data_IF_371333594627
#
_entry.id   IF_371333594627
#
_cell.length_a   1.000
_cell.length_b   1.000
_cell.length_c   1.000
_cell.angle_alpha   90.00
_cell.angle_beta   90.00
_cell.angle_gamma   90.00
#
_symmetry.space_group_name_H-M   'P 1'
#
loop_
_entity.id
_entity.type
_entity.pdbx_description
1 polymer ?
#
# COMPACT_ATOMS: atom_id res chain seq x y z
N UNK A 1 19.64 -33.47 -4.33
CA UNK A 1 19.73 -33.19 -5.62
C UNK A 1 18.42 -32.81 -6.18
N UNK A 2 18.04 -31.28 -5.84
CA UNK A 2 16.90 -31.52 -6.68
C UNK A 2 16.79 -31.19 -8.10
N UNK A 3 16.17 -31.49 -8.79
CA UNK A 3 15.67 -30.86 -10.53
C UNK A 3 15.13 -30.05 -11.10
N UNK A 4 15.61 -28.88 -11.46
CA UNK A 4 14.82 -27.60 -11.73
C UNK A 4 14.25 -28.03 -13.06
N UNK A 5 12.97 -27.68 -13.34
CA UNK A 5 12.32 -28.11 -14.27
C UNK A 5 12.03 -26.44 -15.02
N UNK A 6 12.31 -26.69 -16.23
CA UNK A 6 11.42 -25.10 -16.72
C UNK A 6 10.63 -25.58 -17.26
N UNK A 7 9.06 -24.72 -16.78
CA UNK A 7 7.33 -24.71 -17.69
C UNK A 7 7.79 -23.89 -18.74
N UNK A 8 7.14 -23.58 -19.61
CA UNK A 8 7.13 -22.57 -20.39
C UNK A 8 5.43 -22.14 -19.80
N UNK A 9 5.68 -20.75 -19.11
CA UNK A 9 4.26 -20.01 -18.86
C UNK A 9 4.02 -18.80 -19.84
N UNK A 10 2.93 -18.94 -20.02
CA UNK A 10 2.43 -17.69 -21.32
C UNK A 10 2.25 -16.52 -19.67
N UNK A 11 2.06 -15.25 -19.83
CA UNK A 11 1.78 -14.69 -19.06
C UNK A 11 0.52 -14.35 -18.60
N UNK A 12 -0.61 -14.52 -19.33
CA UNK A 12 -1.72 -14.81 -18.46
C UNK A 12 -1.81 -16.29 -17.35
N UNK A 13 -1.05 -17.46 -18.17
CA UNK A 13 -1.00 -18.01 -16.81
C UNK A 13 -0.10 -18.01 -15.57
N UNK A 14 0.85 -17.04 -15.76
CA UNK A 14 1.67 -16.58 -14.93
C UNK A 14 0.95 -15.82 -13.45
N UNK A 15 -0.09 -14.72 -14.22
CA UNK A 15 -0.89 -14.16 -13.86
C UNK A 15 -2.13 -14.58 -12.86
N UNK A 16 -2.64 -15.76 -13.36
CA UNK A 16 -3.76 -16.39 -12.69
C UNK A 16 -2.63 -17.40 -11.84
N UNK A 17 -1.64 -18.05 -12.05
CA UNK A 17 -1.41 -18.58 -10.93
C UNK A 17 -1.01 -17.74 -9.87
N UNK A 18 -0.56 -16.32 -9.75
CA UNK A 18 -0.61 -15.46 -8.45
C UNK A 18 -1.95 -15.15 -8.07
N UNK A 19 -2.86 -14.72 -8.49
CA UNK A 19 -4.16 -14.90 -8.16
C UNK A 19 -4.51 -15.46 -7.57
N UNK A 20 -4.40 -17.26 -7.70
CA UNK A 20 -4.67 -17.67 -6.97
C UNK A 20 -4.22 -18.43 -5.48
N UNK A 21 -2.58 -17.69 -5.40
CA UNK A 21 -2.06 -17.95 -4.40
C UNK A 21 -2.37 -17.11 -3.38
N UNK A 22 -2.57 -15.98 -4.09
CA UNK A 22 -2.82 -14.70 -3.39
C UNK A 22 -4.26 -15.41 -1.95
N UNK A 23 -5.01 -16.02 -3.16
CA UNK A 23 -6.38 -16.79 -2.59
C UNK A 23 -5.96 -17.60 -1.14
N UNK A 24 -5.33 -18.52 -2.14
CA UNK A 24 -4.64 -19.77 -1.49
C UNK A 24 -4.18 -19.60 0.29
N UNK A 25 -3.08 -18.30 0.35
CA UNK A 25 -2.24 -18.24 1.56
C UNK A 25 -3.25 -17.19 2.11
N UNK A 26 -4.13 -16.47 1.89
CA UNK A 26 -4.93 -15.32 2.42
C UNK A 26 -4.66 -14.14 2.28
N UNK A 27 -3.29 -13.81 1.49
CA UNK A 27 -3.06 -12.39 1.68
C UNK A 27 -3.94 -11.24 1.30
N UNK A 28 -4.97 -11.48 1.19
CA UNK A 28 -6.16 -10.33 0.84
C UNK A 28 -7.11 -10.11 2.20
N UNK A 29 -7.50 -9.06 2.43
CA UNK A 29 -8.11 -8.80 3.93
C UNK A 29 -8.65 -7.35 4.01
N UNK A 30 -10.26 -7.18 3.77
CA UNK A 30 -10.74 -5.76 3.88
C UNK A 30 -10.09 -4.88 2.25
N UNK A 31 -10.15 -5.44 1.23
CA UNK A 31 -9.61 -5.05 0.21
C UNK A 31 -7.96 -4.40 0.20
N UNK A 32 -7.19 -4.85 1.36
CA UNK A 32 -6.01 -5.00 0.96
C UNK A 32 -5.27 -6.29 0.66
N UNK A 33 -3.98 -6.15 0.27
CA UNK A 33 -3.02 -6.88 -0.26
C UNK A 33 -1.95 -6.79 0.76
N UNK A 34 -1.96 -8.14 1.38
CA UNK A 34 -0.64 -8.07 2.68
C UNK A 34 0.58 -8.68 1.96
N UNK A 35 1.85 -8.40 2.49
CA UNK A 35 2.57 -9.52 2.21
C UNK A 35 2.51 -10.71 3.50
N UNK A 36 3.64 -11.49 3.30
CA UNK A 36 3.13 -13.01 4.19
C UNK A 36 4.75 -13.33 5.33
N UNK A 37 4.21 -13.51 6.07
CA UNK A 37 5.63 -13.85 7.30
C UNK A 37 5.95 -15.36 7.60
N UNK A 38 6.26 -16.16 7.52
CA UNK A 38 6.09 -17.37 7.90
C UNK A 38 6.32 -17.55 9.19
N UNK A 39 4.94 -18.35 10.04
CA UNK A 39 5.44 -18.40 11.64
C UNK A 39 6.30 -19.42 11.43
N UNK A 40 7.59 -19.43 12.31
CA UNK A 40 8.17 -21.14 12.32
C UNK A 40 7.94 -22.08 13.37
N UNK A 41 6.67 -21.13 14.47
CA UNK A 41 6.36 -22.10 15.75
C UNK A 41 4.95 -22.73 15.33
N UNK A 42 4.16 -21.70 14.63
CA UNK A 42 2.43 -21.76 14.41
C UNK A 42 2.91 -23.08 13.11
N UNK A 43 4.21 -23.29 12.59
CA UNK A 43 3.91 -23.74 11.08
C UNK A 43 2.95 -23.33 9.94
N UNK A 44 2.80 -21.40 9.87
CA UNK A 44 1.66 -21.21 9.03
C UNK A 44 2.13 -20.13 8.33
N UNK A 45 1.53 -19.71 7.49
CA UNK A 45 1.62 -18.05 6.57
C UNK A 45 0.54 -17.14 8.07
N UNK A 46 1.63 -15.91 7.91
CA UNK A 46 0.92 -14.77 8.78
C UNK A 46 0.87 -13.92 7.84
N UNK A 47 -0.23 -12.87 7.82
CA UNK A 47 0.11 -11.62 7.21
C UNK A 47 0.89 -10.97 8.15
N UNK A 48 1.41 -10.13 7.63
CA UNK A 48 2.48 -9.14 8.05
C UNK A 48 1.96 -7.74 8.15
N UNK A 49 2.03 -7.54 9.38
CA UNK A 49 1.70 -5.96 9.30
C UNK A 49 2.41 -4.92 9.52
N UNK A 50 2.87 -5.18 7.88
CA UNK A 50 4.26 -4.55 7.07
C UNK A 50 3.96 -2.78 7.39
N UNK A 51 5.08 -2.00 6.68
CA UNK A 51 5.36 -1.00 6.40
C UNK A 51 4.56 -0.54 5.13
N UNK A 52 4.34 -2.11 4.41
CA UNK A 52 3.91 -1.68 2.79
C UNK A 52 2.73 -1.90 2.16
N UNK A 53 1.89 -1.89 3.27
CA UNK A 53 0.38 -2.53 2.77
C UNK A 53 -0.29 -1.44 1.89
N UNK A 54 0.15 -0.30 1.65
CA UNK A 54 -0.31 0.52 0.46
C UNK A 54 0.01 0.54 -0.12
N UNK A 55 1.90 0.15 -0.44
CA UNK A 55 2.60 -0.32 -1.67
C UNK A 55 2.10 -1.59 -1.98
N UNK A 56 1.83 -2.71 -1.24
CA UNK A 56 1.41 -3.91 -2.07
C UNK A 56 -0.23 -3.88 -2.24
N UNK A 57 -1.12 -3.04 -1.72
CA UNK A 57 -2.36 -3.24 -2.41
C UNK A 57 -2.66 -2.51 -3.88
N UNK A 58 -1.45 -1.29 -3.32
CA UNK A 58 -1.13 -0.56 -4.84
C UNK A 58 -1.02 -1.04 -6.35
N UNK A 59 -0.06 -1.88 -6.03
CA UNK A 59 0.18 -2.82 -7.20
C UNK A 59 -0.58 -3.95 -7.61
N UNK A 60 -1.41 -4.58 -6.52
CA UNK A 60 -2.52 -5.59 -6.91
C UNK A 60 -4.07 -4.37 -7.62
N UNK A 61 -4.41 -3.25 -7.02
CA UNK A 61 -4.94 -2.32 -7.55
C UNK A 61 -5.03 -2.29 -9.12
N UNK A 62 -3.12 -1.90 -8.98
CA UNK A 62 -3.26 -1.55 -10.90
C UNK A 62 -3.24 -2.53 -11.75
N UNK A 63 -2.88 -3.96 -10.89
CA UNK A 63 -3.33 -5.33 -12.13
C UNK A 63 -4.27 -5.69 -12.51
N UNK A 64 -5.22 -5.75 -10.85
CA UNK A 64 -6.77 -5.20 -11.92
C UNK A 64 -6.97 -4.66 -12.56
N UNK A 65 -6.97 -3.07 -12.10
CA UNK A 65 -7.23 -1.98 -13.38
C UNK A 65 -6.83 -2.64 -14.61
N UNK A 66 -5.31 -2.71 -14.77
CA UNK A 66 -4.74 -3.91 -16.05
C UNK A 66 -5.68 -4.45 -16.44
N UNK A 67 -5.62 -5.60 -16.25
CA UNK A 67 -6.84 -7.22 -16.26
C UNK A 67 -8.01 -6.64 -16.81
N UNK A 68 -8.73 -5.56 -15.84
CA UNK A 68 -10.23 -4.88 -16.65
C UNK A 68 -10.01 -4.51 -17.97
N UNK A 69 -8.91 -3.43 -18.04
CA UNK A 69 -8.69 -2.99 -19.17
C UNK A 69 -8.70 -3.70 -20.61
N UNK A 70 -7.61 -4.96 -20.05
CA UNK A 70 -7.49 -5.87 -21.65
C UNK A 70 -8.54 -6.74 -21.30
N UNK A 71 -9.30 -7.27 -20.83
CA UNK A 71 -10.30 -8.57 -20.66
C UNK A 71 -11.48 -8.06 -20.77
N UNK A 72 -12.39 -6.89 -19.99
CA UNK A 72 -13.46 -6.67 -19.81
C UNK A 72 -14.22 -7.20 -18.73
N UNK A 73 -12.75 -8.04 -17.84
CA UNK A 73 -13.37 -8.68 -16.85
C UNK A 73 -14.31 -8.01 -16.16
N UNK A 74 -15.37 -8.15 -15.72
CA UNK A 74 -15.87 -7.03 -14.38
C UNK A 74 -15.59 -7.65 -13.01
N UNK A 75 -15.33 -9.06 -12.78
CA UNK A 75 -14.43 -9.45 -11.38
C UNK A 75 -13.11 -8.80 -11.14
N UNK A 76 -12.46 -8.48 -12.29
CA UNK A 76 -11.12 -7.44 -11.84
C UNK A 76 -11.17 -6.52 -11.72
N UNK A 77 -12.64 -5.68 -12.47
CA UNK A 77 -12.82 -4.30 -11.88
C UNK A 77 -13.30 -4.29 -10.48
N UNK A 78 -14.35 -5.23 -10.01
CA UNK A 78 -14.58 -5.48 -8.85
C UNK A 78 -13.29 -5.33 -7.76
N UNK A 79 -12.48 -6.44 -7.47
CA UNK A 79 -11.51 -5.78 -7.25
C UNK A 79 -10.28 -4.87 -6.75
N UNK A 80 -10.86 -4.33 -8.35
CA UNK A 80 -9.64 -2.80 -8.24
C UNK A 80 -10.43 -1.93 -7.77
N UNK A 81 -11.82 -2.16 -7.51
CA UNK A 81 -12.75 -1.19 -6.64
C UNK A 81 -12.55 -1.22 -5.02
N UNK A 82 -12.36 -2.64 -4.91
CA UNK A 82 -12.50 -3.03 -3.21
C UNK A 82 -10.71 -2.89 -2.52
N UNK A 83 -9.91 -2.41 -3.54
CA UNK A 83 -8.55 -2.50 -3.21
C UNK A 83 -8.41 -0.30 -3.05
N UNK A 84 -9.15 -0.24 -4.44
CA UNK A 84 -9.33 1.28 -4.17
C UNK A 84 -9.93 1.62 -3.06
N UNK A 85 -10.69 1.27 -2.65
CA UNK A 85 -11.37 1.48 -1.06
C UNK A 85 -10.58 1.43 -0.02
N UNK A 86 -9.60 0.27 -0.05
CA UNK A 86 -8.92 -0.01 1.04
C UNK A 86 -7.64 1.08 1.31
N UNK A 87 -7.02 1.46 -0.22
CA UNK A 87 -5.99 2.71 -0.66
C UNK A 87 -7.10 4.16 0.12
N UNK A 88 -7.80 4.26 0.04
CA UNK A 88 -8.74 5.70 0.35
C UNK A 88 -8.81 5.43 1.81
N UNK A 89 -8.44 4.18 3.03
CA UNK A 89 -9.01 4.05 3.57
C UNK A 89 -7.92 4.07 4.76
N UNK A 90 -6.56 4.17 4.20
CA UNK A 90 -5.23 4.47 4.93
C UNK A 90 -5.52 5.75 5.18
N UNK A 91 -5.94 6.92 4.11
CA UNK A 91 -5.91 8.61 4.34
C UNK A 91 -6.92 8.58 5.38
N UNK A 92 -8.48 8.03 5.18
CA UNK A 92 -9.47 8.69 5.98
C UNK A 92 -9.21 8.41 7.50
N UNK A 93 -7.99 7.14 7.68
CA UNK A 93 -8.58 6.49 9.11
C UNK A 93 -7.16 7.70 9.82
N UNK A 94 -6.66 8.08 9.29
CA UNK A 94 -5.72 9.03 10.02
C UNK A 94 -6.24 10.04 10.11
N UNK A 95 -7.31 11.12 9.75
CA UNK A 95 -8.57 11.98 10.10
C UNK A 95 -7.33 13.58 9.18
N UNK A 96 -6.85 12.96 9.23
CA UNK A 96 -5.44 14.10 8.45
C UNK A 96 -5.70 13.86 7.11
N UNK A 97 -6.70 15.02 6.44
CA UNK A 97 -6.28 15.24 5.11
C UNK A 97 -4.91 15.25 4.22
N UNK A 98 -4.94 14.35 3.04
CA UNK A 98 -3.28 13.80 2.13
C UNK A 98 -2.15 12.81 3.38
N UNK A 99 -2.98 12.84 4.59
CA UNK A 99 -1.91 11.95 5.09
C UNK A 99 -1.87 10.34 4.91
N UNK A 100 -1.70 9.75 4.73
CA UNK A 100 -1.56 8.32 4.53
C UNK A 100 -1.06 7.55 5.47
N UNK A 101 -1.26 6.55 6.32
CA UNK A 101 -1.09 5.30 7.17
C UNK A 101 -0.14 4.27 6.34
N UNK A 102 0.49 3.24 6.94
CA UNK A 102 1.27 2.64 6.43
C UNK A 102 0.25 1.01 6.11
N UNK A 103 -0.54 1.08 7.19
CA UNK A 103 -1.22 -0.44 7.41
C UNK A 103 -1.98 -0.16 8.62
N UNK A 104 -3.31 -1.00 8.81
CA UNK A 104 -4.50 -0.69 9.63
C UNK A 104 -4.53 -2.24 10.02
N UNK A 105 -4.75 -2.28 11.70
CA UNK A 105 -5.16 -4.08 11.76
C UNK A 105 -6.02 -3.20 12.86
N UNK A 106 -6.57 -4.38 13.46
CA UNK A 106 -7.54 -4.56 15.12
C UNK A 106 -7.13 -5.54 16.03
N UNK A 107 -7.13 -5.49 17.07
CA UNK A 107 -7.21 -6.43 18.16
C UNK A 107 -7.50 -7.43 17.39
N UNK A 108 -8.55 -8.10 16.75
CA UNK A 108 -9.55 -9.19 16.54
C UNK A 108 -9.02 -9.85 15.85
N UNK A 109 -7.97 -9.46 14.73
CA UNK A 109 -7.16 -9.90 14.06
C UNK A 109 -5.61 -10.64 14.74
N UNK A 110 -5.12 -10.26 15.38
CA UNK A 110 -3.91 -9.83 15.88
C UNK A 110 -3.09 -11.60 16.09
N UNK A 111 -3.67 -12.25 15.78
CA UNK A 111 -3.34 -13.82 16.23
C UNK A 111 -3.58 -14.34 14.30
N UNK A 112 -3.55 -13.24 13.47
CA UNK A 112 -3.06 -13.46 11.93
C UNK A 112 -2.21 -12.68 11.46
N UNK A 113 -1.56 -11.69 12.00
CA UNK A 113 -0.73 -11.09 12.28
C UNK A 113 0.61 -11.08 12.68
N UNK A 114 1.83 -11.24 11.66
CA UNK A 114 3.01 -11.33 12.56
C UNK A 114 3.63 -9.47 12.70
N UNK A 115 4.05 -9.01 13.96
CA UNK A 115 4.42 -8.08 14.51
C UNK A 115 6.11 -7.45 13.49
N UNK A 116 5.90 -6.72 13.01
CA UNK A 116 7.01 -6.40 12.88
C UNK A 116 7.60 -5.19 13.84
N UNK A 117 9.01 -5.05 13.90
CA UNK A 117 9.87 -3.95 14.67
C UNK A 117 9.67 -2.69 13.17
N UNK A 118 9.72 -1.45 13.37
CA UNK A 118 9.74 -0.27 12.48
C UNK A 118 10.89 -0.62 11.90
N UNK A 119 11.00 0.09 10.67
CA UNK A 119 12.23 0.23 10.20
C UNK A 119 13.45 1.29 10.98
N UNK A 120 15.00 0.02 10.92
CA UNK A 120 15.43 0.93 11.35
C UNK A 120 15.69 0.43 12.89
N UNK A 121 14.94 -0.16 13.22
CA UNK A 121 14.89 -1.11 14.90
C UNK A 121 14.20 0.04 15.98
N UNK A 122 13.28 1.22 15.32
CA UNK A 122 12.80 1.80 16.41
C UNK A 122 11.41 1.13 16.48
N UNK A 123 10.67 1.55 17.06
CA UNK A 123 9.06 1.05 17.89
C UNK A 123 8.31 1.38 16.79
N UNK A 124 7.26 0.82 16.04
CA UNK A 124 6.62 1.17 14.98
C UNK A 124 5.74 2.47 15.85
N UNK A 125 5.16 3.45 14.78
CA UNK A 125 4.31 4.03 15.42
C UNK A 125 2.84 4.47 15.29
N UNK A 126 1.92 3.31 16.04
CA UNK A 126 0.79 2.78 15.97
C UNK A 126 -0.22 4.01 16.65
N UNK A 127 -0.95 4.33 15.79
CA UNK A 127 -2.13 5.34 16.41
C UNK A 127 -4.04 4.85 16.36
N UNK A 128 -3.89 4.71 17.68
CA UNK A 128 -5.13 3.90 17.77
C UNK A 128 -6.63 5.54 17.41
N UNK A 129 -7.52 4.45 16.91
CA UNK A 129 -8.79 5.50 16.44
C UNK A 129 -9.73 5.62 17.77
N UNK A 130 -9.75 6.91 18.53
CA UNK A 130 -10.68 6.71 19.59
C UNK A 130 -12.07 6.27 19.22
N UNK A 131 -12.40 4.83 20.56
CA UNK A 131 -13.74 4.63 20.24
C UNK A 131 -14.22 3.53 19.12
N UNK A 132 -12.82 3.09 18.65
CA UNK A 132 -12.44 1.75 17.69
C UNK A 132 -12.25 0.84 18.06
N UNK A 133 -12.02 -0.28 17.56
CA UNK A 133 -11.06 -1.48 17.61
C UNK A 133 -9.67 -1.06 16.69
N UNK A 134 -9.46 -0.34 16.07
CA UNK A 134 -8.87 -0.06 14.86
C UNK A 134 -7.44 0.69 15.14
N UNK A 135 -6.78 0.26 14.47
CA UNK A 135 -4.75 1.06 14.79
C UNK A 135 -4.32 1.35 13.27
N UNK A 136 -3.97 2.42 13.17
CA UNK A 136 -3.13 2.49 11.94
C UNK A 136 -1.77 3.13 11.83
N UNK A 137 -0.71 2.36 11.09
CA UNK A 137 0.98 2.58 11.48
C UNK A 137 1.55 4.50 11.16
N UNK A 138 1.69 5.20 11.53
CA UNK A 138 2.32 6.39 11.14
C UNK A 138 3.65 5.80 10.55
N UNK A 139 4.46 7.41 10.37
CA UNK A 139 5.36 7.60 10.04
C UNK A 139 6.29 7.03 8.99
N UNK A 140 5.19 6.99 7.45
CA UNK A 140 4.48 7.21 6.38
C UNK A 140 5.52 7.45 5.58
N UNK A 141 6.40 6.35 4.59
CA UNK A 141 7.57 6.27 3.74
C UNK A 141 7.11 7.12 2.12
N UNK A 142 8.20 7.51 1.21
CA UNK A 142 7.63 7.92 -0.07
C UNK A 142 7.36 6.80 -0.93
N UNK A 143 7.59 5.96 -0.81
CA UNK A 143 7.34 4.84 -1.22
C UNK A 143 6.10 4.42 -1.33
N UNK A 144 5.53 4.30 -0.08
CA UNK A 144 3.86 4.35 0.63
C UNK A 144 3.18 5.41 -0.87
N UNK A 145 3.52 6.59 -0.60
CA UNK A 145 3.06 7.27 -0.93
C UNK A 145 3.01 7.40 -2.86
N UNK A 146 4.15 6.70 -3.55
CA UNK A 146 4.51 6.76 -5.30
C UNK A 146 3.38 5.90 -5.43
N UNK A 147 3.03 4.58 -4.54
CA UNK A 147 2.05 3.69 -4.84
C UNK A 147 0.88 4.22 -4.70
N UNK A 148 0.20 5.09 -3.97
CA UNK A 148 -0.85 5.97 -4.28
C UNK A 148 -1.08 6.75 -5.38
N UNK A 149 -0.06 7.29 -5.73
CA UNK A 149 0.11 8.16 -6.67
C UNK A 149 -0.17 7.19 -8.27
N UNK A 150 0.90 6.24 -8.13
CA UNK A 150 0.89 5.58 -9.50
C UNK A 150 -0.40 4.33 -9.62
N UNK A 151 -0.74 3.79 -8.54
CA UNK A 151 -2.25 2.85 -8.64
C UNK A 151 -3.65 3.56 -8.54
N UNK A 152 -3.61 4.25 -8.15
CA UNK A 152 -5.04 5.26 -8.04
C UNK A 152 -5.13 6.12 -9.31
N UNK A 153 -3.98 6.46 -10.06
CA UNK A 153 -3.74 7.06 -11.00
C UNK A 153 -4.44 5.98 -12.30
N UNK A 154 -3.28 5.01 -12.16
CA UNK A 154 -4.19 3.91 -13.47
C UNK A 154 -5.64 3.39 -13.08
N UNK A 155 -6.01 3.35 -11.90
CA UNK A 155 -7.31 2.90 -11.62
C UNK A 155 -8.11 3.64 -12.39
N UNK A 156 -8.03 5.14 -11.78
CA UNK A 156 -8.84 6.28 -12.39
C UNK A 156 -9.29 6.35 -14.21
N UNK A 157 -7.45 5.90 -14.67
CA UNK A 157 -8.26 5.98 -15.92
C UNK A 157 -8.48 4.85 -16.86
N UNK A 158 -7.99 3.35 -16.16
CA UNK A 158 -8.95 2.00 -16.91
C UNK A 158 -9.88 1.30 -15.86
N UNK A 159 -9.96 1.72 -15.22
CA UNK A 159 -11.01 1.21 -14.27
C UNK A 159 -12.30 1.89 -13.17
N UNK A 160 -11.63 3.17 -13.01
CA UNK A 160 -13.10 3.56 -12.41
C UNK A 160 -14.36 4.28 -13.12
N UNK A 161 -15.08 4.05 -12.50
CA UNK A 161 -16.66 4.95 -13.30
C UNK A 161 -17.55 5.94 -12.27
N UNK A 162 -17.79 7.08 -13.26
CA UNK A 162 -18.40 7.89 -12.57
C UNK A 162 -18.19 9.06 -10.98
N UNK A 163 -18.56 8.31 -9.75
CA UNK A 163 -17.98 8.99 -8.70
C UNK A 163 -16.44 8.83 -8.32
N UNK A 164 -16.31 7.28 -8.55
CA UNK A 164 -15.12 6.74 -8.43
C UNK A 164 -13.95 7.51 -9.52
N UNK A 165 -13.94 8.21 -10.29
CA UNK A 165 -12.90 9.09 -10.77
C UNK A 165 -12.96 10.07 -9.84
N UNK A 166 -13.83 11.08 -9.36
CA UNK A 166 -13.88 12.05 -8.39
C UNK A 166 -13.16 11.86 -7.21
N UNK A 167 -13.06 10.44 -6.67
CA UNK A 167 -13.33 9.77 -5.27
C UNK A 167 -11.43 9.84 -5.70
N UNK A 168 -11.16 9.34 -6.93
CA UNK A 168 -9.15 9.18 -7.07
C UNK A 168 -8.62 10.45 -7.07
N UNK A 169 -9.08 11.73 -8.02
CA UNK A 169 -9.10 12.77 -8.27
C UNK A 169 -8.60 13.80 -6.67
N UNK A 170 -9.62 13.53 -6.25
CA UNK A 170 -9.74 14.12 -4.73
C UNK A 170 -8.55 13.92 -3.59
N UNK A 171 -8.30 12.40 -4.17
CA UNK A 171 -7.50 11.73 -3.21
C UNK A 171 -6.15 11.48 -3.39
N UNK A 172 -5.56 11.91 -4.52
CA UNK A 172 -4.57 12.20 -4.86
C UNK A 172 -3.93 13.62 -4.87
N UNK A 173 -4.99 14.59 -4.98
CA UNK A 173 -5.04 15.72 -4.72
C UNK A 173 -4.60 16.42 -3.24
N UNK A 174 -5.88 15.59 -2.40
CA UNK A 174 -4.97 15.99 -1.00
C UNK A 174 -3.70 15.15 -0.31
N UNK A 175 -3.32 14.46 -1.12
CA UNK A 175 -1.70 13.83 -0.40
C UNK A 175 -1.26 15.20 -0.89
N UNK A 176 -0.91 15.10 -2.78
CA UNK A 176 0.00 16.11 -3.43
C UNK A 176 -0.24 17.78 -2.57
N UNK A 177 -1.43 18.52 -1.84
CA UNK A 177 -1.77 19.56 -1.09
C UNK A 177 -0.65 19.03 0.25
N UNK A 178 -0.69 18.29 0.59
CA UNK A 178 -0.61 17.85 1.96
C UNK A 178 1.83 17.83 2.18
N UNK A 179 1.77 17.29 1.06
CA UNK A 179 3.27 17.27 0.68
C UNK A 179 3.60 18.73 0.38
N UNK A 180 2.98 19.51 -0.36
CA UNK A 180 3.73 21.30 -1.06
C UNK A 180 3.03 21.83 0.48
N UNK A 181 2.29 21.82 1.13
CA UNK A 181 1.81 23.18 1.76
C UNK A 181 2.82 22.56 3.19
N UNK A 182 3.61 21.26 3.24
CA UNK A 182 4.41 21.17 4.07
C UNK A 182 5.76 20.94 3.93
N UNK A 183 6.26 21.88 3.02
CA UNK A 183 7.49 22.19 2.17
C UNK A 183 7.96 20.90 1.48
N UNK A 184 7.57 19.99 0.72
CA UNK A 184 7.86 19.07 0.70
C UNK A 184 8.25 17.73 0.94
N UNK A 185 7.44 17.42 2.14
CA UNK A 185 7.65 16.78 3.47
C UNK A 185 6.02 16.29 3.77
N UNK A 186 6.24 15.10 3.95
CA UNK A 186 4.85 14.44 4.58
C UNK A 186 5.09 14.87 6.01
N UNK A 187 4.13 15.29 6.65
CA UNK A 187 4.21 15.39 8.27
C UNK A 187 2.81 14.57 8.69
N UNK A 188 3.43 13.98 9.71
CA UNK A 188 2.66 13.29 10.77
C UNK A 188 1.55 13.76 11.53
N UNK A 189 1.08 13.13 12.25
CA UNK A 189 -0.12 13.03 13.23
C UNK A 189 0.34 14.10 14.32
N UNK A 190 1.68 13.62 14.80
CA UNK A 190 2.23 14.80 15.98
C UNK A 190 2.81 15.92 15.49
N UNK A 191 2.87 16.43 14.35
CA UNK A 191 2.71 17.75 13.95
C UNK A 191 4.88 17.62 13.25
N UNK A 192 4.83 16.14 13.28
CA UNK A 192 6.83 16.47 12.85
C UNK A 192 6.83 16.06 11.53
N UNK A 193 7.87 15.76 11.05
CA UNK A 193 8.13 15.10 9.54
C UNK A 193 7.98 13.49 9.77
N UNK A 194 7.71 13.03 8.76
CA UNK A 194 8.08 11.52 8.82
C UNK A 194 9.88 11.27 8.58
N UNK A 195 10.11 9.98 8.76
CA UNK A 195 11.69 9.88 8.77
C UNK A 195 12.01 9.71 7.07
N UNK A 196 10.74 9.58 5.71
CA UNK A 196 11.00 8.84 4.86
C UNK A 196 10.47 9.66 3.98
N UNK A 197 9.26 10.65 4.26
CA UNK A 197 8.72 11.15 3.26
C UNK A 197 9.09 12.44 2.63
N UNK A 198 10.17 12.13 2.11
CA UNK A 198 10.92 13.39 1.80
C UNK A 198 10.75 13.92 0.26
N UNK A 199 10.65 14.87 0.06
CA UNK A 199 10.90 15.53 -1.39
C UNK A 199 11.67 16.69 -1.43
N UNK A 200 12.07 17.35 -0.18
CA UNK A 200 12.78 18.52 -0.41
C UNK A 200 14.23 18.61 -1.18
N UNK A 201 14.44 19.67 -2.05
CA UNK A 201 15.51 19.45 -2.99
C UNK A 201 17.09 19.12 -2.17
N UNK A 202 16.94 19.67 -1.01
CA UNK A 202 18.48 19.42 0.02
C UNK A 202 18.36 18.01 -0.31
N UNK A 203 17.46 17.29 0.56
CA UNK A 203 17.42 16.03 0.78
C UNK A 203 17.72 15.22 -0.80
N UNK A 204 16.94 15.26 -1.63
CA UNK A 204 17.13 14.64 -3.19
C UNK A 204 18.86 14.84 -3.35
N UNK A 205 19.07 15.85 -3.64
CA UNK A 205 20.37 16.62 -4.32
C UNK A 205 21.73 15.97 -2.98
N UNK A 206 21.73 15.54 -1.74
CA UNK A 206 22.89 14.99 -1.03
C UNK A 206 23.52 14.15 -1.83
N UNK A 207 24.73 13.89 -1.26
CA UNK A 207 25.56 12.77 -2.62
C UNK A 207 25.25 11.29 -2.34
N UNK A 208 24.56 10.94 -1.19
CA UNK A 208 24.10 9.83 -0.76
C UNK A 208 22.41 9.61 -1.10
N UNK A 209 21.94 10.58 -1.66
CA UNK A 209 20.93 10.26 -2.15
C UNK A 209 20.43 9.51 -3.08
N UNK A 210 21.10 9.07 -3.52
CA UNK A 210 20.88 7.86 -4.75
C UNK A 210 19.61 7.32 -4.78
N UNK A 211 19.12 6.62 -3.37
CA UNK A 211 18.01 5.74 -3.14
C UNK A 211 16.91 6.44 -2.59
N UNK A 212 17.54 7.73 -2.39
CA UNK A 212 16.23 8.71 -2.30
C UNK A 212 15.78 9.02 -3.62
N UNK A 213 16.92 9.79 -4.48
CA UNK A 213 16.34 10.03 -6.12
C UNK A 213 15.43 9.00 -6.63
N UNK A 214 16.28 7.46 -6.34
CA UNK A 214 15.48 6.56 -7.15
C UNK A 214 13.76 6.17 -7.34
N UNK A 215 13.57 7.12 -5.41
CA UNK A 215 11.81 6.28 -4.91
C UNK A 215 11.36 7.29 -4.87
N UNK A 216 11.64 9.03 -4.94
CA UNK A 216 11.28 10.15 -4.35
C UNK A 216 11.16 10.58 -6.06
N UNK A 217 11.35 10.28 -7.13
CA UNK A 217 12.12 11.00 -7.82
C UNK A 217 11.25 10.74 -9.59
N UNK A 218 10.20 10.02 -8.88
CA UNK A 218 8.87 10.08 -9.49
C UNK A 218 7.99 10.44 -9.84
#
# INVERSE_FOLDING_TARGET
LGIIRYEPYTLAKKAAFFEKHLEAYGQKRLGFTHALTWDEEKKQWARNVSDNDGGNTGHYLAAMSFKYAATGDEAARQEAVESFKAMIWLEEITGVPGLVARSIWCDEDKEAWSEEIGSGGLPPKWNRVAGTPWEWKGDTSSDEVVAHFYAVAVFHDLAAQGTEKKRAEEHLRRIAYHILDNGWKLRDIDGKNTRWGRWEPEYLLRPYGFYARGLNGM
#
